data_IF_243279264862
#
_entry.id   IF_243279264862
#
_cell.length_a   1.000
_cell.length_b   1.000
_cell.length_c   1.000
_cell.angle_alpha   90.00
_cell.angle_beta   90.00
_cell.angle_gamma   90.00
#
_symmetry.space_group_name_H-M   'P 1'
#
loop_
_entity.id
_entity.type
_entity.pdbx_description
1 polymer ?
#
# COMPACT_ATOMS: atom_id res chain seq x y z
N UNK A 1 -34.67 48.15 18.24
CA UNK A 1 -33.24 46.70 18.40
C UNK A 1 -32.51 45.81 17.29
N UNK A 2 -33.35 46.19 15.84
CA UNK A 2 -32.23 45.63 15.10
C UNK A 2 -30.81 46.07 14.78
N UNK A 3 -30.68 47.13 15.17
CA UNK A 3 -29.09 47.82 14.68
C UNK A 3 -28.26 46.77 15.98
N UNK A 4 -28.61 46.50 17.16
CA UNK A 4 -27.87 45.93 18.07
C UNK A 4 -27.04 44.24 17.43
N UNK A 5 -28.33 43.65 16.75
CA UNK A 5 -27.91 42.39 16.40
C UNK A 5 -27.06 42.57 15.22
N UNK A 6 -27.12 43.44 14.33
CA UNK A 6 -26.29 43.64 13.03
C UNK A 6 -24.48 43.87 13.69
N UNK A 7 -24.22 44.48 14.71
CA UNK A 7 -23.05 44.47 15.27
C UNK A 7 -22.63 43.79 15.79
N UNK A 8 -23.03 42.88 16.59
CA UNK A 8 -22.72 41.41 17.49
C UNK A 8 -21.84 40.42 16.23
N UNK A 9 -23.23 40.56 15.25
CA UNK A 9 -22.73 39.47 14.33
C UNK A 9 -21.29 40.07 13.20
N UNK A 10 -21.40 41.27 13.05
CA UNK A 10 -19.94 41.91 12.62
C UNK A 10 -18.56 41.72 13.21
N UNK A 11 -18.58 42.23 14.72
CA UNK A 11 -17.47 41.94 15.71
C UNK A 11 -17.36 39.88 15.99
N UNK A 12 -18.34 39.47 16.27
CA UNK A 12 -17.99 38.17 15.79
C UNK A 12 -17.45 37.09 14.96
N UNK A 13 -18.21 38.10 13.50
CA UNK A 13 -17.01 37.56 12.26
C UNK A 13 -15.54 38.09 12.38
N UNK A 14 -15.53 39.14 12.75
CA UNK A 14 -14.03 40.07 13.00
C UNK A 14 -13.00 39.03 13.67
N UNK A 15 -13.61 38.62 15.13
CA UNK A 15 -13.24 37.86 16.37
C UNK A 15 -12.80 36.34 15.58
N UNK A 16 -13.99 35.77 15.03
CA UNK A 16 -13.13 34.51 14.07
C UNK A 16 -12.46 34.74 12.96
N UNK A 17 -12.58 35.93 12.63
CA UNK A 17 -11.03 36.04 11.20
C UNK A 17 -9.94 36.33 11.98
N UNK A 18 -9.66 36.57 12.73
CA UNK A 18 -8.39 36.68 13.83
C UNK A 18 -8.17 35.37 14.28
N UNK A 19 -9.40 34.75 14.97
CA UNK A 19 -8.89 33.54 14.88
C UNK A 19 -8.38 32.74 14.04
N UNK A 20 -9.17 32.55 12.67
CA UNK A 20 -8.72 32.16 11.79
C UNK A 20 -7.74 32.29 11.09
N UNK A 21 -6.75 33.54 11.55
CA UNK A 21 -5.53 33.82 10.80
C UNK A 21 -3.99 33.64 11.95
N UNK A 22 -4.72 33.83 13.32
CA UNK A 22 -3.65 33.05 14.52
C UNK A 22 -3.86 31.40 13.91
N UNK A 23 -5.08 30.94 14.22
CA UNK A 23 -4.64 29.30 13.53
C UNK A 23 -3.33 29.44 12.68
N UNK A 24 -3.49 29.68 11.74
CA UNK A 24 -3.09 29.56 10.43
C UNK A 24 -1.92 30.08 10.31
N UNK A 25 -1.07 30.78 11.24
CA UNK A 25 0.21 31.32 11.96
C UNK A 25 0.43 30.74 12.65
N UNK A 26 -0.10 30.04 13.69
CA UNK A 26 0.49 28.77 14.68
C UNK A 26 0.71 27.46 13.32
N UNK A 27 -0.06 27.54 13.07
CA UNK A 27 0.23 26.02 11.73
C UNK A 27 1.39 26.51 10.89
N UNK A 28 1.52 27.34 10.39
CA UNK A 28 3.02 27.94 9.49
C UNK A 28 4.27 27.75 10.63
N UNK A 29 4.11 28.02 12.20
CA UNK A 29 5.22 27.97 13.05
C UNK A 29 5.66 26.78 13.26
N UNK A 30 4.26 25.94 13.70
CA UNK A 30 4.96 24.74 13.53
C UNK A 30 5.37 23.43 12.51
N UNK A 31 4.87 23.87 11.43
CA UNK A 31 4.95 23.43 10.10
C UNK A 31 7.09 23.90 10.14
N UNK A 32 7.28 25.17 10.57
CA UNK A 32 8.53 25.46 10.43
C UNK A 32 9.19 24.72 11.56
N UNK A 33 8.75 24.73 12.44
CA UNK A 33 9.73 23.70 14.06
C UNK A 33 9.86 22.67 13.44
N UNK A 34 8.99 22.00 12.61
CA UNK A 34 9.01 20.50 11.99
C UNK A 34 10.14 19.99 11.17
N UNK A 35 10.23 21.56 10.36
CA UNK A 35 11.09 21.35 9.05
C UNK A 35 12.76 21.29 9.74
N UNK A 36 12.58 22.11 10.88
CA UNK A 36 13.81 22.35 11.37
C UNK A 36 14.14 21.14 12.66
N UNK A 37 13.11 20.66 13.18
CA UNK A 37 13.18 18.72 13.53
C UNK A 37 14.04 17.54 13.14
N UNK A 38 13.77 18.19 11.23
CA UNK A 38 14.18 16.92 10.83
C UNK A 38 15.40 17.61 9.88
N UNK A 39 16.37 18.49 10.31
CA UNK A 39 17.01 19.29 9.59
C UNK A 39 17.99 18.39 8.48
N UNK A 40 18.25 18.93 7.79
CA UNK A 40 18.95 17.98 6.58
C UNK A 40 18.61 18.11 5.19
N UNK A 41 19.59 17.83 4.21
CA UNK A 41 19.44 18.42 3.02
C UNK A 41 18.72 16.90 2.15
N UNK A 42 18.38 15.86 3.29
CA UNK A 42 17.01 14.94 2.49
C UNK A 42 15.90 15.31 2.96
N UNK A 43 15.22 15.81 3.62
CA UNK A 43 14.37 16.32 4.05
C UNK A 43 14.01 17.84 2.53
N UNK A 44 15.12 18.37 2.08
CA UNK A 44 14.65 19.37 1.25
C UNK A 44 14.28 18.08 -0.16
N UNK A 45 15.14 17.37 -0.24
CA UNK A 45 15.40 16.24 -1.85
C UNK A 45 13.39 15.91 -1.13
N UNK A 46 13.55 15.75 -0.42
CA UNK A 46 12.08 14.65 -0.42
C UNK A 46 10.71 16.04 -0.49
N UNK A 47 11.11 16.86 -0.20
CA UNK A 47 9.76 18.46 -0.67
C UNK A 47 10.27 18.39 -1.92
N UNK A 48 11.43 17.94 -2.67
CA UNK A 48 11.53 18.17 -4.35
C UNK A 48 10.62 16.97 -5.07
N UNK A 49 11.05 15.87 -4.56
CA UNK A 49 10.24 14.84 -4.97
C UNK A 49 9.03 14.66 -4.61
N UNK A 50 7.95 15.61 -4.00
CA UNK A 50 6.45 15.66 -2.79
C UNK A 50 6.31 16.88 -3.72
N UNK A 51 6.25 17.47 -4.59
CA UNK A 51 6.43 18.67 -5.84
C UNK A 51 6.08 18.15 -6.88
N UNK A 52 7.09 16.83 -7.02
CA UNK A 52 7.06 16.70 -8.57
C UNK A 52 5.84 16.04 -8.99
N UNK A 53 5.99 14.81 -7.83
CA UNK A 53 4.60 14.24 -7.65
C UNK A 53 3.41 14.82 -7.38
N UNK A 54 3.26 15.81 -6.79
CA UNK A 54 1.59 16.88 -6.27
C UNK A 54 1.03 16.91 -7.96
N UNK A 55 2.18 17.35 -8.57
CA UNK A 55 1.70 17.23 -10.12
C UNK A 55 0.97 16.32 -11.20
N UNK A 56 1.66 15.15 -10.68
CA UNK A 56 0.73 14.16 -11.69
C UNK A 56 -0.46 14.06 -10.84
N UNK A 57 -0.49 14.22 -9.29
CA UNK A 57 -1.86 13.75 -8.86
C UNK A 57 -2.75 14.51 -9.21
N UNK A 58 -2.70 15.91 -9.50
CA UNK A 58 -3.42 16.85 -9.65
C UNK A 58 -4.24 16.59 -10.49
N UNK A 59 -3.44 15.94 -12.02
CA UNK A 59 -4.36 15.46 -13.52
C UNK A 59 -4.92 14.37 -12.95
N UNK A 60 -5.00 13.76 -11.49
CA UNK A 60 -5.35 12.19 -11.23
C UNK A 60 -6.64 12.55 -9.88
N UNK A 61 -7.25 13.09 -10.25
CA UNK A 61 -8.87 13.91 -9.27
C UNK A 61 -8.44 12.86 -7.70
N UNK A 62 -7.74 13.35 -6.89
CA UNK A 62 -7.45 12.44 -5.30
C UNK A 62 -7.96 13.53 -4.47
N UNK A 63 -9.40 13.65 -4.27
CA UNK A 63 -9.65 14.42 -3.09
C UNK A 63 -9.71 13.74 -2.50
N UNK A 64 -8.84 14.41 -1.12
CA UNK A 64 -8.85 14.08 0.25
C UNK A 64 -7.29 13.18 0.63
N UNK A 65 -6.71 13.20 -0.54
CA UNK A 65 -4.95 12.03 -0.11
C UNK A 65 -3.86 13.20 1.13
N UNK A 66 -3.63 12.78 1.98
CA UNK A 66 -2.70 13.80 2.51
C UNK A 66 -1.37 13.72 1.75
N UNK A 67 -1.44 15.29 1.98
CA UNK A 67 -0.40 15.43 1.19
C UNK A 67 1.40 15.07 1.48
N UNK A 68 1.75 14.42 0.65
CA UNK A 68 3.21 13.85 0.65
C UNK A 68 4.21 14.28 1.78
N UNK A 69 4.44 15.65 1.63
CA UNK A 69 5.17 16.02 2.72
C UNK A 69 4.62 15.86 4.21
N UNK A 70 3.76 15.86 4.72
CA UNK A 70 3.37 15.91 6.01
C UNK A 70 3.20 14.20 6.34
N UNK A 71 3.66 13.53 5.35
CA UNK A 71 4.14 11.66 5.56
C UNK A 71 4.89 11.43 7.22
N UNK A 72 6.06 12.43 7.15
CA UNK A 72 6.68 11.97 8.26
C UNK A 72 6.18 12.21 9.69
N UNK A 73 5.38 13.49 9.93
CA UNK A 73 5.17 14.06 10.65
C UNK A 73 3.59 12.95 10.64
N UNK A 74 2.91 12.11 10.40
CA UNK A 74 1.67 11.59 10.44
C UNK A 74 2.00 10.13 10.97
N UNK A 75 0.80 9.42 11.28
CA UNK A 75 0.65 8.00 11.35
C UNK A 75 1.67 7.39 9.77
N UNK A 76 2.21 6.60 9.47
CA UNK A 76 3.10 5.85 8.34
C UNK A 76 3.72 4.85 8.68
N UNK A 77 2.98 3.45 8.36
CA UNK A 77 3.17 2.21 8.14
C UNK A 77 3.30 1.81 9.63
N UNK A 78 3.93 2.28 10.70
CA UNK A 78 4.39 1.67 11.97
C UNK A 78 3.90 3.09 13.15
N UNK A 79 2.81 2.54 13.60
CA UNK A 79 2.74 3.90 14.77
C UNK A 79 3.39 4.51 15.62
N UNK A 80 4.74 3.46 15.76
CA UNK A 80 5.82 3.83 16.89
C UNK A 80 6.92 4.19 16.04
N UNK A 81 7.00 4.25 15.15
CA UNK A 81 8.24 4.49 14.28
C UNK A 81 8.49 6.49 14.68
N UNK A 82 9.99 6.55 14.26
CA UNK A 82 10.28 7.57 14.57
C UNK A 82 10.65 8.86 13.39
N UNK A 83 9.83 10.01 13.38
CA UNK A 83 10.03 10.71 11.90
C UNK A 83 11.04 10.65 11.30
N UNK A 84 12.24 10.32 11.73
CA UNK A 84 13.53 10.05 10.50
C UNK A 84 13.29 9.10 9.60
N UNK A 85 13.09 7.74 10.41
CA UNK A 85 12.89 6.71 9.79
C UNK A 85 11.39 6.79 8.65
N UNK A 86 10.47 7.28 9.21
CA UNK A 86 9.28 7.61 8.48
C UNK A 86 9.82 8.08 7.21
N UNK A 87 10.13 9.47 7.22
CA UNK A 87 11.07 10.43 5.97
C UNK A 87 12.12 9.09 5.37
N UNK A 88 12.94 8.13 6.10
CA UNK A 88 13.65 7.87 5.02
C UNK A 88 12.75 6.50 4.05
N UNK A 89 11.83 6.02 4.59
CA UNK A 89 11.29 5.03 4.24
C UNK A 89 10.22 5.60 2.73
N UNK A 90 9.43 6.86 3.24
CA UNK A 90 8.73 7.57 1.99
C UNK A 90 9.71 8.59 1.18
N UNK A 91 10.61 9.25 1.73
CA UNK A 91 11.44 9.57 0.30
C UNK A 91 12.19 8.22 -0.31
N UNK A 92 12.53 7.01 0.24
CA UNK A 92 12.93 5.77 -0.45
C UNK A 92 12.11 5.09 -1.47
N UNK A 93 10.86 5.49 -1.43
CA UNK A 93 9.35 5.26 -1.68
C UNK A 93 9.33 5.88 -2.92
N UNK A 94 9.54 6.97 -2.90
CA UNK A 94 8.75 8.21 -3.70
C UNK A 94 10.27 8.28 -5.03
N UNK A 95 12.06 7.68 -4.63
CA UNK A 95 13.07 7.71 -5.57
C UNK A 95 12.15 6.30 -6.17
N UNK A 96 11.85 5.00 -5.03
CA UNK A 96 11.91 3.91 -5.88
C UNK A 96 10.85 4.03 -6.83
N UNK A 97 9.47 4.71 -6.80
CA UNK A 97 7.94 4.90 -7.68
C UNK A 97 9.27 5.97 -9.21
N UNK A 98 9.76 7.04 -9.02
CA UNK A 98 10.31 7.59 -9.93
C UNK A 98 11.14 6.78 -10.51
N UNK A 99 12.27 6.28 -10.21
CA UNK A 99 13.00 5.10 -11.04
C UNK A 99 12.59 3.87 -11.21
N UNK A 100 11.47 3.81 -11.54
CA UNK A 100 10.97 2.44 -11.70
C UNK A 100 9.52 2.62 -12.79
N UNK A 101 9.15 3.53 -12.48
CA UNK A 101 7.83 3.63 -13.23
C UNK A 101 7.76 4.79 -14.60
N UNK A 102 6.94 4.29 -15.74
CA UNK A 102 6.98 5.41 -16.93
C UNK A 102 6.36 6.63 -16.31
N UNK A 103 6.68 7.85 -16.64
CA UNK A 103 6.03 9.01 -16.36
C UNK A 103 4.03 9.02 -17.07
N UNK A 104 4.23 8.63 -17.73
CA UNK A 104 2.84 8.41 -18.21
C UNK A 104 1.94 7.37 -17.49
N UNK A 105 3.11 6.38 -16.92
CA UNK A 105 1.86 5.60 -16.31
C UNK A 105 1.71 5.94 -14.87
N UNK A 106 1.98 6.98 -14.56
CA UNK A 106 2.10 7.54 -12.62
C UNK A 106 0.62 7.91 -12.77
N UNK A 107 -0.27 9.12 -13.74
CA UNK A 107 -1.34 8.97 -12.99
C UNK A 107 -2.16 8.36 -13.61
N UNK A 108 -2.28 6.82 -14.21
CA UNK A 108 -3.25 5.80 -14.21
C UNK A 108 -2.86 5.05 -12.82
N UNK A 109 -1.71 5.23 -12.10
CA UNK A 109 -1.45 4.90 -10.67
C UNK A 109 -2.28 5.11 -9.44
N UNK A 110 -2.17 6.97 -9.97
CA UNK A 110 -2.64 7.25 -9.00
C UNK A 110 -3.79 8.22 -8.91
N UNK A 111 -4.37 7.86 -10.11
CA UNK A 111 -6.15 7.29 -10.52
C UNK A 111 -6.86 6.48 -9.37
N UNK A 112 -7.43 7.14 -8.31
CA UNK A 112 -7.72 6.23 -7.43
C UNK A 112 -9.24 5.41 -7.18
N UNK A 113 -10.21 6.10 -8.24
CA UNK A 113 -11.57 6.70 -8.66
C UNK A 113 -11.47 5.68 -9.51
N UNK A 114 -11.07 4.97 -10.59
CA UNK A 114 -10.74 4.38 -11.36
C UNK A 114 -10.18 2.59 -10.94
N UNK A 115 -9.45 2.77 -9.45
CA UNK A 115 -9.00 1.87 -9.08
C UNK A 115 -7.82 1.53 -9.40
N UNK A 116 -7.21 2.40 -10.03
CA UNK A 116 -6.09 2.05 -10.57
C UNK A 116 -5.41 1.44 -12.48
N UNK A 117 -3.99 0.80 -12.19
CA UNK A 117 -4.08 -0.25 -13.55
C UNK A 117 -4.21 -1.45 -13.06
N UNK A 118 -5.08 -1.83 -14.03
CA UNK A 118 -5.05 -3.79 -14.45
C UNK A 118 -3.93 -4.21 -14.77
N UNK A 119 -3.22 -5.34 -13.97
CA UNK A 119 -2.30 -5.58 -14.64
C UNK A 119 -2.51 -7.07 -15.26
N UNK A 120 -3.21 -7.96 -15.06
CA UNK A 120 -3.41 -8.95 -15.04
C UNK A 120 -5.09 -10.00 -14.73
N UNK A 121 -5.11 -11.10 -15.33
CA UNK A 121 -6.45 -11.84 -14.38
C UNK A 121 -5.86 -13.16 -14.64
N UNK A 122 -6.31 -13.50 -13.17
CA UNK A 122 -6.31 -15.23 -12.55
C UNK A 122 -7.00 -15.78 -12.86
N UNK A 123 -7.37 -16.96 -14.00
CA UNK A 123 -8.39 -17.37 -14.13
C UNK A 123 -9.25 -18.29 -12.90
N UNK A 124 -10.21 -18.98 -13.15
CA UNK A 124 -11.00 -19.31 -11.71
C UNK A 124 -11.46 -20.35 -12.36
N UNK A 125 -11.69 -21.79 -11.90
CA UNK A 125 -12.33 -23.05 -12.43
C UNK A 125 -13.35 -23.08 -13.04
N UNK A 126 -14.56 -22.37 -12.58
CA UNK A 126 -15.92 -21.92 -12.89
C UNK A 126 -15.91 -21.11 -14.34
N UNK A 127 -14.40 -20.75 -15.17
CA UNK A 127 -14.33 -19.55 -16.11
C UNK A 127 -14.40 -18.54 -15.72
N UNK A 128 -14.51 -17.60 -14.48
CA UNK A 128 -14.38 -16.14 -13.67
C UNK A 128 -13.05 -16.04 -14.12
N UNK A 129 -12.63 -14.64 -13.87
CA UNK A 129 -11.11 -14.08 -13.38
C UNK A 129 -11.42 -13.23 -11.97
N UNK A 130 -10.14 -13.24 -11.75
CA UNK A 130 -9.72 -12.12 -10.85
C UNK A 130 -8.65 -11.09 -11.19
N UNK A 131 -9.39 -10.01 -11.51
CA UNK A 131 -8.36 -9.06 -11.95
C UNK A 131 -7.49 -8.48 -10.95
N UNK A 132 -6.09 -8.21 -11.26
CA UNK A 132 -4.95 -8.08 -10.39
C UNK A 132 -4.91 -6.74 -10.56
N UNK A 133 -4.97 -5.21 -9.67
CA UNK A 133 -5.09 -3.81 -9.98
C UNK A 133 -3.71 -4.22 -9.10
N UNK A 134 -3.30 -2.26 -10.10
CA UNK A 134 -1.51 -2.14 -9.15
C UNK A 134 -2.39 -0.82 -9.35
N UNK A 135 -2.15 -0.24 -7.80
CA UNK A 135 -2.33 1.23 -7.70
C UNK A 135 -1.83 1.93 -6.71
N UNK A 136 -1.24 3.67 -6.67
CA UNK A 136 -1.03 4.23 -5.53
C UNK A 136 -1.73 4.15 -4.12
N UNK A 137 -1.65 3.21 -3.20
CA UNK A 137 -2.51 3.64 -1.76
C UNK A 137 -3.61 4.70 -1.73
N UNK A 138 -4.42 4.08 -1.83
CA UNK A 138 -5.51 5.04 -0.89
C UNK A 138 -5.29 5.42 0.41
N UNK A 139 -5.24 4.34 0.99
CA UNK A 139 -4.29 4.33 2.56
C UNK A 139 -3.21 4.48 2.72
N UNK A 140 -2.30 5.81 2.63
CA UNK A 140 -1.41 6.39 2.43
C UNK A 140 -0.68 6.22 3.61
N UNK A 141 -1.25 5.78 5.04
CA UNK A 141 -0.81 5.54 6.19
C UNK A 141 -0.29 4.18 6.05
N UNK A 142 -0.71 2.99 5.09
CA UNK A 142 -0.46 1.81 5.32
C UNK A 142 0.20 1.80 4.27
N UNK A 143 0.77 2.69 3.74
CA UNK A 143 1.81 2.03 2.31
C UNK A 143 1.74 3.40 1.04
N UNK A 144 2.28 3.34 -0.04
CA UNK A 144 2.63 4.19 -0.89
C UNK A 144 1.92 3.36 -2.23
N UNK A 145 1.74 2.09 -2.24
CA UNK A 145 1.40 0.96 -3.23
C UNK A 145 0.51 0.25 -2.79
N UNK A 146 -0.39 -0.38 -3.13
CA UNK A 146 -1.50 -0.94 -3.31
C UNK A 146 -1.58 -2.21 -4.21
N UNK A 147 -1.47 -3.32 -4.17
CA UNK A 147 -2.34 -4.38 -4.89
C UNK A 147 -3.63 -4.89 -4.68
N UNK A 148 -4.58 -5.15 -5.37
CA UNK A 148 -5.73 -5.48 -4.95
C UNK A 148 -6.36 -6.71 -6.13
N UNK A 149 -7.09 -7.44 -5.31
CA UNK A 149 -8.01 -8.92 -6.25
C UNK A 149 -9.01 -8.34 -6.46
N UNK A 150 -9.95 -8.34 -7.12
CA UNK A 150 -10.88 -7.91 -8.13
C UNK A 150 -11.94 -9.23 -8.14
N UNK A 151 -13.33 -9.27 -8.56
CA UNK A 151 -13.95 -10.41 -8.72
C UNK A 151 -15.28 -9.26 -9.68
N UNK A 152 -15.22 -9.27 -10.81
CA UNK A 152 -16.24 -7.94 -11.46
C UNK A 152 -15.37 -6.47 -10.53
N UNK A 153 -16.57 -6.10 -10.29
CA UNK A 153 -16.50 -5.30 -9.06
C UNK A 153 -16.02 -4.76 -8.46
N UNK A 154 -16.32 -6.11 -7.35
CA UNK A 154 -16.23 -6.19 -5.84
C UNK A 154 -14.68 -6.76 -5.52
N UNK A 155 -14.04 -5.73 -5.06
CA UNK A 155 -13.15 -5.95 -3.97
C UNK A 155 -12.97 -6.87 -3.31
N UNK A 156 -12.17 -8.11 -3.91
CA UNK A 156 -11.99 -9.42 -2.99
C UNK A 156 -10.91 -9.21 -1.55
N UNK A 157 -9.71 -8.54 -2.06
CA UNK A 157 -8.26 -8.60 -1.04
C UNK A 157 -7.78 -7.90 -1.94
N UNK A 158 -6.83 -6.58 -0.74
CA UNK A 158 -6.02 -6.21 -1.07
C UNK A 158 -4.34 -5.90 -0.30
N UNK A 159 -3.16 -5.66 -0.36
CA UNK A 159 -1.99 -5.27 0.60
C UNK A 159 -1.56 -3.57 0.17
N UNK A 160 -1.26 -3.26 0.89
CA UNK A 160 -0.80 -2.13 1.10
C UNK A 160 0.83 -2.11 1.33
N UNK A 161 1.70 -1.85 0.32
CA UNK A 161 3.02 -1.00 0.95
C UNK A 161 3.85 -0.97 0.53
N UNK A 162 5.15 -0.47 0.73
CA UNK A 162 6.11 0.31 0.15
C UNK A 162 7.56 0.13 -0.01
N UNK A 163 7.90 0.09 -1.14
CA UNK A 163 9.26 -0.52 -1.73
C UNK A 163 10.17 1.04 -1.94
N UNK A 164 11.40 0.54 -1.05
CA UNK A 164 12.24 1.60 -1.05
C UNK A 164 13.58 1.37 -1.93
N UNK A 165 14.19 2.62 -3.11
CA UNK A 165 15.46 2.24 -3.74
C UNK A 165 16.56 1.79 -3.05
N UNK A 166 16.83 1.15 -1.88
CA UNK A 166 17.65 0.46 -1.06
C UNK A 166 17.41 -1.06 -1.11
N UNK A 167 16.41 -1.16 -1.92
CA UNK A 167 15.98 -2.96 -2.43
C UNK A 167 14.88 -3.42 -0.72
N UNK A 168 14.27 -2.36 -0.19
CA UNK A 168 13.37 -3.48 0.72
C UNK A 168 11.88 -2.40 0.82
N UNK A 169 11.33 -3.88 0.95
CA UNK A 169 9.44 -4.00 0.95
C UNK A 169 9.49 -3.58 2.61
N UNK A 170 7.85 -2.70 2.79
CA UNK A 170 7.39 -2.39 4.09
C UNK A 170 6.10 -2.70 3.88
N UNK A 171 5.42 -3.89 3.97
CA UNK A 171 3.80 -4.52 3.94
C UNK A 171 3.18 -3.45 5.27
N UNK A 172 2.87 -2.43 4.89
CA UNK A 172 1.82 -1.39 6.69
C UNK A 172 0.17 -1.94 6.40
N UNK A 173 -0.67 -3.19 5.27
CA UNK A 173 -1.86 -3.47 5.57
C UNK A 173 -1.88 -4.44 5.07
N UNK A 174 -2.89 -5.65 5.07
CA UNK A 174 -3.62 -6.43 4.07
C UNK A 174 -5.12 -6.40 4.50
N UNK A 175 -5.83 -6.15 3.72
CA UNK A 175 -7.31 -6.53 4.52
C UNK A 175 -8.38 -7.33 3.26
N UNK A 176 -9.16 -8.10 3.42
CA UNK A 176 -10.61 -8.44 2.87
C UNK A 176 -11.48 -7.62 2.07
N UNK A 177 -11.93 -7.66 1.72
CA UNK A 177 -13.17 -6.47 1.04
C UNK A 177 -14.05 -6.68 1.73
N UNK A 178 -14.68 -5.40 1.86
CA UNK A 178 -16.28 -4.70 2.33
C UNK A 178 -17.13 -6.00 2.30
N UNK A 179 -17.44 -6.00 0.68
CA UNK A 179 -18.75 -6.57 -0.19
C UNK A 179 -18.58 -7.89 -0.80
N UNK A 180 -17.21 -8.53 0.11
CA UNK A 180 -17.05 -10.15 0.21
C UNK A 180 -17.58 -10.91 1.40
N UNK A 181 -18.33 -11.98 1.21
CA UNK A 181 -19.18 -12.45 2.84
C UNK A 181 -17.79 -14.00 2.95
N UNK A 182 -17.95 -14.33 3.93
CA UNK A 182 -17.25 -15.29 4.37
C UNK A 182 -17.30 -16.65 3.45
N UNK A 183 -18.66 -17.01 3.18
CA UNK A 183 -19.37 -18.10 1.80
C UNK A 183 -18.32 -17.47 0.92
N UNK A 184 -18.83 -16.44 0.29
CA UNK A 184 -18.12 -16.29 -0.72
C UNK A 184 -16.06 -16.61 -0.78
N UNK A 185 -15.78 -16.03 -0.02
CA UNK A 185 -14.45 -16.38 0.09
C UNK A 185 -14.02 -17.45 0.38
N UNK A 186 -14.72 -18.54 0.88
CA UNK A 186 -14.96 -20.29 0.81
C UNK A 186 -15.30 -21.06 -0.79
N UNK A 187 -16.13 -20.04 -1.38
CA UNK A 187 -16.30 -20.40 -2.96
C UNK A 187 -14.89 -20.38 -3.40
N UNK A 188 -14.50 -19.27 -3.93
CA UNK A 188 -12.99 -18.55 -4.31
C UNK A 188 -12.07 -19.52 -3.87
N UNK A 189 -11.71 -19.63 -2.88
CA UNK A 189 -10.53 -20.57 -2.08
C UNK A 189 -10.61 -22.05 -3.24
N UNK A 190 -11.88 -22.63 -3.00
CA UNK A 190 -12.47 -23.76 -4.09
C UNK A 190 -12.27 -23.71 -5.32
N UNK A 191 -12.47 -22.13 -5.82
CA UNK A 191 -12.15 -21.70 -7.38
C UNK A 191 -10.61 -21.80 -7.80
N UNK A 192 -9.66 -21.44 -6.54
CA UNK A 192 -8.28 -21.38 -6.57
C UNK A 192 -7.78 -22.37 -6.14
N UNK A 193 -8.25 -23.69 -6.40
CA UNK A 193 -7.42 -24.96 -5.98
C UNK A 193 -6.80 -25.03 -4.42
N UNK A 194 -7.95 -24.32 -3.65
CA UNK A 194 -7.75 -24.41 -2.35
C UNK A 194 -6.53 -23.38 -1.69
N UNK A 195 -6.19 -22.28 -3.17
CA UNK A 195 -5.63 -21.26 -2.35
C UNK A 195 -6.58 -20.19 -1.88
N UNK A 196 -6.33 -19.84 -0.27
CA UNK A 196 -7.05 -18.49 0.25
C UNK A 196 -6.62 -17.34 -0.59
N UNK A 197 -8.19 -16.63 -0.93
CA UNK A 197 -7.14 -15.27 -1.62
C UNK A 197 -6.53 -14.04 -0.69
N UNK A 198 -6.41 -14.46 0.94
CA UNK A 198 -5.55 -14.14 1.41
C UNK A 198 -4.18 -14.16 0.95
N UNK A 199 -4.13 -15.64 0.51
CA UNK A 199 -2.32 -15.88 0.19
C UNK A 199 -2.18 -16.03 -1.66
N UNK A 200 -3.13 -15.54 -2.23
CA UNK A 200 -2.81 -15.24 -3.59
C UNK A 200 -2.54 -13.81 -3.65
N UNK A 201 -2.98 -12.91 -2.80
CA UNK A 201 -3.04 -11.29 -2.84
C UNK A 201 -0.64 -11.51 -2.23
N UNK A 202 -0.81 -12.26 -1.40
CA UNK A 202 0.74 -12.48 -1.10
C UNK A 202 1.70 -13.10 -2.29
N UNK A 203 0.86 -14.08 -3.14
CA UNK A 203 1.99 -14.42 -4.27
C UNK A 203 2.21 -13.59 -5.36
N UNK A 204 1.23 -12.51 -5.36
CA UNK A 204 1.11 -11.49 -6.43
C UNK A 204 1.99 -10.29 -5.68
N UNK A 205 2.10 -9.90 -4.45
CA UNK A 205 2.92 -8.97 -4.09
C UNK A 205 4.53 -10.03 -4.35
N UNK A 206 4.59 -10.76 -3.80
CA UNK A 206 6.07 -12.03 -4.28
C UNK A 206 6.16 -11.63 -5.56
N UNK A 207 5.45 -11.92 -6.56
CA UNK A 207 5.75 -11.95 -7.76
C UNK A 207 5.98 -10.23 -8.24
N UNK A 208 5.73 -9.17 -7.74
CA UNK A 208 5.97 -7.69 -7.84
C UNK A 208 7.93 -7.40 -7.26
N UNK A 209 7.75 -8.08 -5.84
CA UNK A 209 8.91 -8.02 -5.07
C UNK A 209 10.43 -8.80 -6.26
N UNK A 210 9.89 -9.64 -6.49
CA UNK A 210 10.68 -10.72 -7.23
C UNK A 210 11.13 -9.88 -9.03
N UNK A 211 10.25 -9.20 -9.46
CA UNK A 211 10.55 -8.52 -10.50
C UNK A 211 11.69 -7.22 -9.97
N UNK A 212 11.88 -6.85 -9.26
CA UNK A 212 12.49 -5.68 -8.68
C UNK A 212 13.68 -6.27 -8.34
N UNK A 213 14.15 -7.30 -7.77
CA UNK A 213 15.14 -7.76 -7.13
C UNK A 213 15.06 -7.53 -5.61
N UNK A 214 13.87 -7.29 -5.29
CA UNK A 214 13.19 -6.76 -3.03
C UNK A 214 13.61 -8.19 -2.67
N UNK A 215 14.37 -8.24 -2.20
CA UNK A 215 14.35 -9.51 -1.08
C UNK A 215 14.56 -9.73 0.78
N UNK A 216 14.67 -7.98 0.80
CA UNK A 216 14.24 -7.37 2.09
C UNK A 216 12.50 -7.21 2.82
N UNK A 217 11.97 -7.92 3.04
CA UNK A 217 10.47 -7.64 3.43
C UNK A 217 10.35 -7.82 4.66
N UNK A 218 9.68 -6.05 5.24
CA UNK A 218 8.88 -6.14 6.43
C UNK A 218 7.53 -6.42 6.33
N UNK A 219 6.54 -6.47 7.28
CA UNK A 219 5.41 -6.70 7.54
C UNK A 219 5.23 -6.39 9.34
N UNK A 220 4.41 -5.49 9.16
CA UNK A 220 3.40 -4.84 10.14
C UNK A 220 3.26 -5.77 11.39
N UNK A 221 3.01 -5.63 12.38
CA UNK A 221 2.22 -6.46 13.40
C UNK A 221 0.95 -5.60 13.91
N UNK A 222 -0.17 -6.65 13.98
CA UNK A 222 -1.40 -5.97 14.20
C UNK A 222 -1.28 -4.48 15.44
N UNK A 223 -0.54 -5.15 16.12
CA UNK A 223 -0.45 -3.66 17.67
C UNK A 223 0.21 -2.95 17.51
N UNK A 224 0.95 -3.12 16.20
CA UNK A 224 1.70 -1.50 15.53
C UNK A 224 1.28 -0.77 14.10
N UNK A 225 0.05 -1.86 13.80
CA UNK A 225 -0.67 -0.41 12.86
C UNK A 225 -0.85 0.35 13.00
N UNK A 226 -0.80 0.98 12.10
CA UNK A 226 -1.45 2.63 12.02
C UNK A 226 -2.85 2.88 12.52
N UNK A 227 -3.88 1.98 12.08
CA UNK A 227 -5.13 2.09 12.78
C UNK A 227 -5.47 0.36 13.66
N UNK A 228 -4.42 0.33 14.37
CA UNK A 228 -4.51 -1.07 14.98
C UNK A 228 -6.15 -1.55 15.85
N UNK A 229 -6.53 -0.17 16.43
CA UNK A 229 -8.33 -0.07 17.01
C UNK A 229 -9.01 -0.25 16.23
N UNK A 230 -8.67 -0.56 14.68
CA UNK A 230 -9.80 -0.96 13.58
C UNK A 230 -9.24 -2.44 13.43
N UNK A 231 -8.22 -3.35 13.47
CA UNK A 231 -7.83 -4.10 12.98
C UNK A 231 -8.38 -5.49 13.43
N UNK A 232 -9.62 -6.12 13.06
CA UNK A 232 -9.72 -6.94 13.84
C UNK A 232 -8.73 -8.67 13.48
N UNK A 233 -8.42 -8.48 12.67
CA UNK A 233 -7.49 -9.72 11.75
C UNK A 233 -5.83 -9.66 12.56
N UNK A 234 -5.15 -10.86 13.32
CA UNK A 234 -4.21 -11.51 13.40
C UNK A 234 -3.38 -11.35 12.45
N UNK A 235 -2.21 -10.22 11.99
CA UNK A 235 -1.60 -10.36 11.36
C UNK A 235 -0.51 -10.91 11.97
N UNK A 236 -0.29 -11.27 12.94
CA UNK A 236 1.11 -11.92 13.55
C UNK A 236 0.95 -13.82 13.10
N UNK A 237 -0.68 -14.36 12.81
CA UNK A 237 -0.79 -15.24 12.81
C UNK A 237 -0.48 -15.72 11.27
N UNK A 238 -0.91 -14.72 10.27
CA UNK A 238 -0.16 -14.82 8.84
C UNK A 238 0.52 -14.79 8.57
N UNK A 239 1.74 -13.92 9.33
CA UNK A 239 2.95 -13.71 8.79
C UNK A 239 4.24 -14.99 9.31
N UNK A 240 3.66 -15.64 10.86
CA UNK A 240 4.17 -16.83 10.96
C UNK A 240 3.45 -17.68 10.01
N UNK A 241 2.41 -17.55 9.91
CA UNK A 241 2.38 -19.24 8.76
C UNK A 241 3.03 -19.28 6.95
N UNK A 242 3.39 -17.51 6.92
CA UNK A 242 4.30 -17.51 5.59
C UNK A 242 5.72 -17.43 6.37
N UNK A 243 5.85 -17.86 7.44
CA UNK A 243 7.56 -18.16 7.90
C UNK A 243 8.22 -16.79 8.01
N UNK A 244 7.56 -15.82 8.53
CA UNK A 244 7.94 -14.77 9.28
C UNK A 244 8.48 -14.47 10.11
N UNK A 245 9.56 -14.19 10.77
CA UNK A 245 10.59 -14.10 12.22
C UNK A 245 10.04 -12.64 12.40
N UNK A 246 9.76 -12.83 13.99
CA UNK A 246 9.40 -11.49 14.59
C UNK A 246 10.40 -10.69 14.77
N UNK A 247 10.55 -9.60 14.45
CA UNK A 247 11.61 -8.69 15.51
C UNK A 247 11.68 -7.69 15.84
N UNK A 248 12.25 -6.72 16.28
CA UNK A 248 11.81 -5.75 17.06
C UNK A 248 11.09 -4.40 16.56
N UNK A 249 10.07 -3.88 17.75
CA UNK A 249 9.78 -2.75 17.39
C UNK A 249 8.23 -3.11 16.65
N UNK A 250 7.83 -4.29 16.47
CA UNK A 250 6.63 -4.20 15.96
C UNK A 250 6.48 -4.69 14.30
N UNK A 251 7.48 -5.21 13.68
CA UNK A 251 7.67 -6.24 12.33
C UNK A 251 7.96 -7.31 11.93
N UNK A 252 8.30 -7.92 11.26
CA UNK A 252 8.19 -9.05 10.73
C UNK A 252 8.96 -9.35 9.75
N UNK A 253 10.00 -10.16 9.93
CA UNK A 253 11.06 -10.23 8.95
C UNK A 253 10.32 -11.21 7.80
N UNK A 254 9.71 -11.35 6.84
CA UNK A 254 8.92 -12.58 5.53
C UNK A 254 10.52 -12.89 4.98
N UNK A 255 9.91 -14.31 4.67
CA UNK A 255 11.18 -14.75 3.83
C UNK A 255 11.36 -14.02 2.55
N UNK A 256 12.66 -13.56 1.64
CA UNK A 256 12.87 -13.45 0.64
C UNK A 256 11.86 -13.92 -0.74
N UNK A 257 11.54 -15.21 -0.63
CA UNK A 257 10.43 -15.68 -1.73
C UNK A 257 9.66 -16.57 -0.89
N UNK A 258 8.35 -16.61 -1.25
CA UNK A 258 7.66 -17.60 -1.06
C UNK A 258 7.58 -19.16 -0.44
N UNK A 259 7.46 -19.56 0.81
CA UNK A 259 8.14 -20.92 1.03
C UNK A 259 7.45 -21.78 0.21
N UNK A 260 8.02 -22.19 -0.36
CA UNK A 260 7.18 -23.88 -1.38
C UNK A 260 7.26 -25.23 -0.29
N UNK A 261 6.06 -26.02 -0.20
CA UNK A 261 6.70 -27.33 0.58
C UNK A 261 6.83 -28.42 -0.94
N UNK A 262 7.79 -28.99 -0.34
CA UNK A 262 7.62 -30.40 -1.64
C UNK A 262 6.75 -30.84 -1.80
N UNK A 263 6.72 -31.63 -3.08
CA UNK A 263 5.12 -32.89 -3.57
C UNK A 263 5.28 -34.18 -2.44
N UNK A 264 6.50 -34.35 -1.89
CA UNK A 264 6.88 -35.23 -0.81
C UNK A 264 5.51 -34.95 0.61
N UNK A 265 5.75 -33.65 0.89
CA UNK A 265 5.12 -33.09 1.91
C UNK A 265 3.90 -33.21 2.09
N UNK A 266 3.04 -33.45 0.87
CA UNK A 266 1.66 -33.22 0.44
C UNK A 266 0.96 -34.85 0.24
N UNK A 267 0.46 -34.81 1.23
CA UNK A 267 -0.81 -36.16 1.21
C UNK A 267 -1.08 -36.40 0.05
N UNK A 268 -0.82 -37.96 -0.35
CA UNK A 268 -1.42 -38.25 -1.96
C UNK A 268 -2.32 -37.78 -2.21
N UNK A 269 -3.62 -37.59 -1.23
CA UNK A 269 -5.16 -37.49 -2.05
C UNK A 269 -5.17 -35.76 -2.19
N UNK A 270 -4.19 -35.17 -2.09
CA UNK A 270 -4.18 -33.38 -2.00
C UNK A 270 -3.02 -33.00 -2.86
N UNK A 271 -2.27 -33.89 -3.69
CA UNK A 271 -1.46 -33.47 -4.32
C UNK A 271 -1.67 -32.91 -5.92
N UNK A 272 -2.74 -33.64 -6.11
CA UNK A 272 -3.51 -32.68 -7.81
C UNK A 272 -3.97 -31.67 -7.46
N UNK A 273 -4.63 -31.14 -6.15
CA UNK A 273 -5.11 -29.70 -5.96
C UNK A 273 -4.28 -28.93 -5.54
N UNK A 274 -2.48 -29.49 -4.82
CA UNK A 274 -1.46 -28.63 -4.86
C UNK A 274 -0.49 -28.80 -6.04
N UNK A 275 -0.90 -28.87 -7.13
CA UNK A 275 0.05 -29.29 -8.47
C UNK A 275 -0.55 -28.02 -9.20
N UNK A 276 -2.12 -28.11 -9.06
CA UNK A 276 -3.02 -26.67 -9.63
C UNK A 276 -2.78 -25.33 -8.94
N UNK A 277 -2.76 -25.72 -8.13
CA UNK A 277 -2.54 -23.96 -7.04
C UNK A 277 -0.93 -23.90 -7.14
N UNK A 278 0.10 -24.55 -7.32
CA UNK A 278 1.62 -23.60 -7.42
C UNK A 278 1.51 -23.50 -8.93
N UNK A 279 0.33 -24.06 -9.97
CA UNK A 279 0.78 -23.24 -11.21
C UNK A 279 0.02 -22.07 -11.66
N UNK A 280 -1.05 -21.95 -10.64
CA UNK A 280 -1.56 -20.63 -10.07
C UNK A 280 -0.63 -19.60 -9.98
N UNK A 281 0.58 -20.12 -8.77
CA UNK A 281 1.30 -18.87 -8.74
C UNK A 281 2.16 -18.98 -9.54
N UNK A 282 3.01 -19.89 -10.35
CA UNK A 282 3.62 -19.85 -11.64
C UNK A 282 3.06 -18.89 -12.24
N UNK A 283 2.10 -19.00 -12.62
CA UNK A 283 1.13 -18.03 -13.60
C UNK A 283 1.02 -16.52 -13.17
N UNK A 284 1.05 -16.54 -11.74
CA UNK A 284 1.14 -14.77 -11.09
C UNK A 284 2.21 -14.70 -11.44
N UNK A 285 3.38 -15.43 -11.12
CA UNK A 285 4.73 -14.64 -11.34
C UNK A 285 5.11 -14.11 -13.06
N UNK A 286 4.64 -15.05 -13.94
CA UNK A 286 4.82 -14.83 -15.29
C UNK A 286 3.94 -13.42 -15.62
N UNK A 287 2.77 -14.21 -15.41
CA UNK A 287 1.83 -12.75 -15.26
C UNK A 287 2.38 -10.95 -15.10
N UNK A 288 2.79 -10.94 -13.73
CA UNK A 288 3.44 -9.74 -12.92
C UNK A 288 4.36 -9.42 -13.73
N UNK A 289 5.66 -10.33 -14.04
CA UNK A 289 6.64 -10.10 -14.65
C UNK A 289 5.95 -9.51 -16.19
N UNK A 290 5.40 -9.68 -17.41
CA UNK A 290 4.87 -9.48 -18.05
C UNK A 290 4.25 -8.09 -18.07
N UNK A 291 3.36 -7.31 -17.17
CA UNK A 291 2.92 -7.05 -16.95
C UNK A 291 3.43 -5.65 -16.33
N UNK A 292 4.80 -5.84 -15.44
CA UNK A 292 5.77 -4.68 -15.16
C UNK A 292 6.33 -4.12 -16.28
N UNK A 293 7.20 -5.07 -17.41
CA UNK A 293 7.92 -4.78 -18.54
C UNK A 293 6.97 -3.82 -19.40
N UNK A 294 5.83 -4.08 -19.35
CA UNK A 294 5.24 -2.87 -20.13
C UNK A 294 4.81 -1.18 -19.30
N UNK A 295 5.39 -0.80 -18.06
CA UNK A 295 5.13 -0.01 -17.05
C UNK A 295 6.21 0.18 -16.99
N UNK A 296 7.67 -0.25 -16.75
CA UNK A 296 8.55 0.31 -16.27
C UNK A 296 9.56 0.77 -16.99
N UNK A 297 10.53 1.67 -16.60
CA UNK A 297 11.33 2.75 -17.52
C UNK A 297 12.62 1.80 -18.41
N UNK A 298 13.02 0.61 -17.08
CA UNK A 298 14.15 -0.46 -17.35
C UNK A 298 13.56 -1.64 -17.18
N UNK A 299 12.92 -2.14 -17.93
CA UNK A 299 12.42 -3.55 -18.08
C UNK A 299 13.70 -4.37 -17.56
N UNK A 300 13.89 -5.85 -16.80
CA UNK A 300 14.32 -6.47 -16.13
C UNK A 300 14.09 -7.62 -17.72
N UNK A 301 15.34 -7.94 -17.91
CA UNK A 301 15.55 -8.85 -18.83
C UNK A 301 16.00 -10.09 -18.06
N UNK A 302 14.83 -10.76 -17.85
CA UNK A 302 15.45 -12.32 -17.39
C UNK A 302 15.29 -13.32 -18.23
#
# INVERSE_FOLDING_TARGET
MEHTVTGAIKEWRKHNKVIGQVKISYKKFLRKCRELSLAGGKYREYQGLCAKYQCARLTAVTQGLVPFEDKPFKAYLNKRMSKRRKLDIAHGSLNFIEKTFQPDVLPQLYNVADFGRTMFAIPLKNGEKLDVKLLASPFQEEGELMLQLFLGDRRVYSVCFSCTDDGRAYIGGIQGGKDITNDEVKVLTKELHGARPKNIIMSVLYGFLRYFGITTVYAIDSDYHVKSDLVKASYSSLWLEMGGEKQARGWYKLPAHEIKKSLEEVKSKHRSQFIKREGVKELIQLEMANALRQITLNPQVN
#
